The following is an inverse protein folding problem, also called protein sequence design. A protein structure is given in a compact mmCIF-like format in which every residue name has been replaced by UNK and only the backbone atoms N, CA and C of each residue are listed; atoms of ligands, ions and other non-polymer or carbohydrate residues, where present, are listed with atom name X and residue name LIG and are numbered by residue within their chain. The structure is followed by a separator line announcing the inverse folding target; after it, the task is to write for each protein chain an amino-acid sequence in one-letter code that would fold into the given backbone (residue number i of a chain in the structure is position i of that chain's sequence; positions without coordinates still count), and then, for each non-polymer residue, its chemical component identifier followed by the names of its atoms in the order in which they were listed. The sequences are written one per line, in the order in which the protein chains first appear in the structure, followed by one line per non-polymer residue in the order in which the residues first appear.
data_IF_017131773168
#
_entry.id   IF_017131773168
#
_cell.length_a   1.000
_cell.length_b   1.000
_cell.length_c   1.000
_cell.angle_alpha   90.00
_cell.angle_beta   90.00
_cell.angle_gamma   90.00
#
_symmetry.space_group_name_H-M   'P 1'
#
loop_
_entity.id
_entity.type
_entity.pdbx_description
1 polymer ?
#
# COMPACT_ATOMS: atom_id res chain seq x y z
N UNK A 1 -12.76 -59.73 13.75
CA UNK A 1 -13.08 -59.36 12.79
C UNK A 1 -12.71 -58.14 11.73
N UNK A 2 -11.61 -57.72 11.23
CA UNK A 2 -10.77 -56.56 10.52
C UNK A 2 -11.64 -56.39 9.39
N UNK A 3 -12.52 -55.21 9.06
CA UNK A 3 -13.25 -54.43 8.03
C UNK A 3 -11.98 -53.86 7.45
N UNK A 4 -11.21 -54.28 6.39
CA UNK A 4 -10.51 -52.64 5.89
C UNK A 4 -11.21 -52.12 4.73
N UNK A 5 -11.41 -50.85 4.63
CA UNK A 5 -11.83 -49.83 4.06
C UNK A 5 -10.84 -49.82 2.33
N UNK A 6 -12.05 -50.25 1.58
CA UNK A 6 -11.71 -50.69 0.10
C UNK A 6 -11.92 -49.33 -0.80
N UNK A 7 -11.33 -48.29 -0.75
CA UNK A 7 -11.48 -47.16 -1.43
C UNK A 7 -10.20 -46.36 -1.80
N UNK A 8 -8.98 -46.93 -2.14
CA UNK A 8 -7.76 -46.69 -2.65
C UNK A 8 -6.99 -46.97 -3.26
N UNK A 9 -8.04 -47.85 -3.95
CA UNK A 9 -7.50 -48.37 -5.71
C UNK A 9 -8.01 -47.87 -6.84
N UNK A 10 -8.50 -46.76 -7.32
CA UNK A 10 -8.84 -46.18 -8.51
C UNK A 10 -8.18 -45.23 -9.17
N UNK A 11 -6.98 -44.76 -8.52
CA UNK A 11 -6.20 -43.69 -8.90
C UNK A 11 -5.07 -43.84 -9.57
N UNK A 12 -4.68 -45.12 -9.95
CA UNK A 12 -3.32 -45.39 -10.53
C UNK A 12 -3.41 -46.05 -12.00
N UNK A 13 -4.67 -46.20 -12.92
CA UNK A 13 -4.50 -47.04 -14.12
C UNK A 13 -5.80 -46.07 -14.95
N UNK A 14 -5.04 -45.02 -15.44
CA UNK A 14 -5.23 -44.51 -17.18
C UNK A 14 -4.57 -42.97 -17.33
N UNK A 15 -3.13 -42.98 -17.38
CA UNK A 15 -2.71 -41.96 -18.08
C UNK A 15 -1.56 -43.00 -19.31
N UNK A 16 -2.67 -43.39 -19.93
CA UNK A 16 -2.12 -43.00 -21.58
C UNK A 16 -2.90 -42.29 -22.46
N UNK A 17 -2.61 -41.06 -23.49
CA UNK A 17 -2.66 -40.23 -24.54
C UNK A 17 -3.74 -39.87 -25.12
N UNK A 18 -4.36 -38.39 -24.68
CA UNK A 18 -5.51 -37.63 -24.61
C UNK A 18 -5.27 -36.29 -24.05
N UNK A 19 -5.35 -35.25 -24.88
CA UNK A 19 -5.06 -33.56 -24.51
C UNK A 19 -6.40 -33.23 -24.47
N UNK A 20 -6.93 -33.24 -22.49
CA UNK A 20 -8.08 -32.88 -21.92
C UNK A 20 -8.35 -31.75 -22.65
N UNK A 21 -8.87 -30.96 -23.15
CA UNK A 21 -9.51 -29.70 -23.21
C UNK A 21 -9.72 -28.98 -22.00
N UNK A 22 -9.58 -27.30 -21.49
CA UNK A 22 -9.91 -26.61 -20.17
C UNK A 22 -11.77 -26.97 -20.30
N UNK A 23 -12.43 -27.08 -21.26
CA UNK A 23 -14.14 -26.86 -21.45
C UNK A 23 -14.70 -28.68 -20.43
N UNK A 24 -14.04 -29.45 -20.40
CA UNK A 24 -14.16 -31.01 -19.84
C UNK A 24 -14.50 -30.47 -18.41
N UNK A 25 -13.91 -30.21 -17.48
CA UNK A 25 -13.73 -29.91 -16.02
C UNK A 25 -14.55 -28.49 -15.40
N UNK A 26 -15.38 -27.81 -16.63
CA UNK A 26 -16.22 -26.52 -16.46
C UNK A 26 -17.79 -27.31 -16.34
N UNK A 27 -18.14 -28.28 -17.12
CA UNK A 27 -19.75 -28.56 -16.70
C UNK A 27 -20.07 -29.64 -16.08
N UNK A 28 -19.08 -30.17 -15.29
CA UNK A 28 -19.51 -30.94 -13.72
C UNK A 28 -19.86 -30.65 -12.99
N UNK A 29 -19.96 -29.01 -12.99
CA UNK A 29 -20.38 -28.40 -11.46
C UNK A 29 -21.44 -27.34 -11.86
N UNK A 30 -22.11 -27.24 -12.73
CA UNK A 30 -23.38 -26.04 -12.88
C UNK A 30 -24.14 -26.64 -13.59
N UNK A 31 -25.25 -27.55 -12.69
CA UNK A 31 -26.57 -27.68 -13.20
C UNK A 31 -27.87 -27.72 -11.88
N UNK A 32 -27.51 -26.41 -11.27
CA UNK A 32 -28.32 -25.85 -9.78
C UNK A 32 -30.02 -25.30 -10.94
N UNK A 33 -30.72 -26.25 -10.93
CA UNK A 33 -32.47 -26.03 -11.37
C UNK A 33 -32.84 -24.89 -9.82
N UNK A 34 -33.36 -24.29 -9.98
CA UNK A 34 -34.09 -23.33 -9.95
C UNK A 34 -35.32 -24.01 -9.33
N UNK A 35 -36.13 -24.28 -8.52
CA UNK A 35 -37.24 -24.19 -8.13
C UNK A 35 -37.08 -23.85 -6.73
N UNK A 36 -38.56 -22.63 -6.75
CA UNK A 36 -39.33 -22.24 -5.56
C UNK A 36 -39.56 -22.85 -4.60
N UNK A 37 -39.01 -22.73 -3.43
CA UNK A 37 -39.73 -23.07 -1.90
C UNK A 37 -38.70 -22.65 -0.70
N UNK A 38 -38.69 -21.56 -0.25
CA UNK A 38 -38.30 -21.18 1.01
C UNK A 38 -39.03 -22.08 2.17
N UNK A 39 -37.66 -22.44 3.06
CA UNK A 39 -38.33 -23.04 4.22
C UNK A 39 -38.21 -24.19 4.81
N UNK A 40 -37.24 -24.88 4.27
CA UNK A 40 -36.82 -25.93 4.94
C UNK A 40 -35.40 -26.83 4.33
N UNK A 41 -34.50 -25.70 4.36
CA UNK A 41 -32.66 -26.25 3.61
C UNK A 41 -31.54 -26.08 4.49
N UNK A 42 -31.63 -25.10 5.29
CA UNK A 42 -30.62 -24.99 7.01
C UNK A 42 -30.22 -25.61 7.49
N UNK A 43 -30.56 -26.79 7.37
CA UNK A 43 -30.19 -28.11 7.98
C UNK A 43 -29.22 -28.95 7.38
N UNK A 44 -28.79 -28.53 6.33
CA UNK A 44 -27.85 -29.78 5.37
C UNK A 44 -26.61 -29.40 5.09
N UNK A 45 -26.32 -28.02 4.72
CA UNK A 45 -25.32 -27.85 4.52
C UNK A 45 -23.88 -27.42 5.82
N UNK A 46 -24.16 -27.74 6.73
CA UNK A 46 -23.50 -28.10 8.03
C UNK A 46 -23.07 -29.35 8.52
N UNK A 47 -23.18 -30.20 7.76
CA UNK A 47 -22.50 -32.12 7.96
C UNK A 47 -20.92 -31.74 7.88
N UNK A 48 -20.42 -31.19 6.83
CA UNK A 48 -19.02 -31.18 6.99
C UNK A 48 -17.83 -30.81 7.67
N UNK A 49 -18.38 -29.70 8.25
CA UNK A 49 -17.31 -28.72 9.74
C UNK A 49 -18.08 -29.25 10.97
N UNK A 50 -19.35 -29.84 10.55
CA UNK A 50 -19.86 -30.49 12.25
C UNK A 50 -19.55 -31.60 12.50
N UNK A 51 -18.82 -32.15 11.75
CA UNK A 51 -18.36 -33.21 12.46
C UNK A 51 -16.71 -33.14 13.14
N UNK A 52 -16.20 -32.31 12.91
CA UNK A 52 -14.80 -32.29 13.66
C UNK A 52 -14.89 -31.36 15.19
N UNK A 53 -16.31 -30.52 15.41
CA UNK A 53 -16.71 -29.96 16.62
C UNK A 53 -17.05 -31.34 17.29
N UNK A 54 -17.35 -32.64 16.95
CA UNK A 54 -17.62 -33.80 18.19
C UNK A 54 -16.90 -33.79 19.45
N UNK A 55 -15.72 -33.39 19.30
CA UNK A 55 -14.82 -33.81 20.27
C UNK A 55 -14.50 -33.12 21.35
N UNK A 56 -15.07 -31.69 21.62
CA UNK A 56 -15.09 -30.84 22.38
C UNK A 56 -15.61 -31.10 23.60
N UNK A 57 -15.48 -31.42 25.02
CA UNK A 57 -16.19 -31.45 25.94
C UNK A 57 -17.14 -30.26 26.48
N UNK A 58 -16.41 -29.16 25.83
CA UNK A 58 -16.97 -27.60 26.22
C UNK A 58 -16.59 -26.71 24.72
N UNK A 59 -17.51 -26.22 24.19
CA UNK A 59 -17.27 -24.86 23.51
C UNK A 59 -16.16 -24.17 23.66
N UNK A 60 -14.26 -24.13 22.93
CA UNK A 60 -13.78 -22.85 23.30
C UNK A 60 -13.40 -22.50 22.15
N UNK A 61 -13.75 -23.13 21.12
CA UNK A 61 -13.47 -22.09 19.45
C UNK A 61 -14.57 -21.71 18.93
N UNK A 62 -14.20 -20.52 17.85
CA UNK A 62 -14.81 -20.14 17.03
C UNK A 62 -16.32 -19.25 17.57
N UNK A 63 -16.52 -19.18 18.90
CA UNK A 63 -17.86 -18.50 19.63
C UNK A 63 -18.18 -17.14 19.18
N UNK A 64 -17.26 -16.63 18.89
CA UNK A 64 -17.69 -14.97 18.39
C UNK A 64 -17.39 -14.74 16.67
N UNK A 65 -17.21 -16.04 16.01
CA UNK A 65 -17.48 -15.99 15.13
C UNK A 65 -18.78 -16.53 13.95
N UNK A 66 -19.51 -15.49 13.82
CA UNK A 66 -20.84 -15.86 13.14
C UNK A 66 -20.88 -16.86 11.43
N UNK A 67 -19.79 -16.58 10.98
CA UNK A 67 -19.82 -17.04 9.77
C UNK A 67 -18.46 -16.99 8.65
N UNK A 68 -17.97 -17.86 7.71
CA UNK A 68 -17.05 -17.59 6.91
C UNK A 68 -16.85 -17.67 5.53
N UNK A 69 -16.28 -16.32 4.95
CA UNK A 69 -16.37 -16.51 3.70
C UNK A 69 -15.22 -16.69 2.93
N UNK A 70 -15.02 -17.33 1.83
CA UNK A 70 -13.82 -17.94 0.98
C UNK A 70 -13.31 -16.67 0.46
N UNK A 71 -12.01 -15.97 0.49
CA UNK A 71 -11.57 -15.04 -0.63
C UNK A 71 -10.71 -15.53 -1.20
N UNK A 72 -11.15 -15.43 -2.71
CA UNK A 72 -10.97 -16.02 -3.96
C UNK A 72 -9.05 -15.70 -4.04
N UNK A 73 -8.22 -17.09 -3.76
CA UNK A 73 -7.23 -17.11 -4.28
C UNK A 73 -6.53 -16.23 -4.67
N UNK A 74 -5.27 -15.11 -4.46
CA UNK A 74 -4.41 -14.30 -5.30
C UNK A 74 -4.20 -14.69 -7.47
N UNK A 75 -3.12 -16.22 -7.02
CA UNK A 75 -3.17 -16.91 -7.90
C UNK A 75 -3.96 -16.62 -9.41
N UNK A 76 -5.37 -16.76 -8.88
CA UNK A 76 -6.97 -16.33 -9.90
C UNK A 76 -7.18 -15.10 -9.81
N UNK A 77 -7.11 -13.98 -9.43
CA UNK A 77 -7.32 -13.08 -9.18
C UNK A 77 -5.81 -12.24 -10.25
N UNK A 78 -4.90 -12.83 -10.54
CA UNK A 78 -3.61 -12.81 -11.32
C UNK A 78 -4.02 -13.20 -12.46
N UNK A 79 -4.41 -14.27 -12.80
CA UNK A 79 -5.19 -14.95 -13.98
C UNK A 79 -6.09 -14.08 -14.36
N UNK A 80 -7.15 -13.63 -13.82
CA UNK A 80 -8.45 -12.77 -14.23
C UNK A 80 -7.93 -11.34 -14.47
N UNK A 81 -6.97 -11.25 -13.87
CA UNK A 81 -6.43 -9.49 -14.26
C UNK A 81 -4.76 -9.80 -14.24
N UNK A 82 -4.43 -10.05 -15.37
CA UNK A 82 -2.71 -10.33 -15.77
C UNK A 82 -1.97 -8.72 -15.72
N UNK A 83 -0.89 -9.13 -14.69
CA UNK A 83 -0.19 -8.08 -15.08
C UNK A 83 0.26 -8.00 -16.42
N UNK A 84 0.16 -6.69 -17.19
CA UNK A 84 1.15 -6.42 -18.45
C UNK A 84 2.75 -6.26 -18.48
N UNK A 85 2.83 -6.45 -19.79
CA UNK A 85 4.20 -5.65 -20.04
C UNK A 85 4.63 -3.84 -19.59
N UNK A 86 3.52 -3.20 -20.51
CA UNK A 86 3.58 -1.94 -20.05
C UNK A 86 3.69 -2.08 -18.22
N UNK A 87 2.70 -2.44 -17.36
CA UNK A 87 2.20 -2.00 -15.80
C UNK A 87 3.98 -2.44 -15.20
N UNK A 88 4.12 -3.91 -16.13
CA UNK A 88 5.36 -4.11 -15.34
C UNK A 88 7.03 -3.35 -15.50
N UNK A 89 7.13 -2.86 -16.66
CA UNK A 89 7.81 -2.00 -16.71
C UNK A 89 7.58 -0.69 -16.14
N UNK A 90 6.68 0.30 -15.92
CA UNK A 90 6.10 1.02 -15.03
C UNK A 90 6.83 0.46 -13.75
N UNK A 91 6.16 -0.50 -12.71
CA UNK A 91 6.46 -0.57 -11.76
C UNK A 91 8.17 -0.99 -11.12
N UNK A 92 8.82 -1.35 -12.59
CA UNK A 92 10.38 -1.94 -12.32
C UNK A 92 11.36 -0.90 -12.41
N UNK A 93 10.60 0.31 -13.31
CA UNK A 93 11.16 1.48 -13.40
C UNK A 93 11.08 2.18 -12.22
N UNK A 94 9.95 2.45 -11.83
CA UNK A 94 9.99 3.40 -10.39
C UNK A 94 10.49 2.59 -9.18
N UNK A 95 10.27 1.56 -9.00
CA UNK A 95 10.90 0.78 -7.98
C UNK A 95 12.68 1.17 -8.09
N UNK A 96 13.05 0.93 -9.20
CA UNK A 96 14.74 1.36 -9.17
C UNK A 96 15.14 2.53 -9.09
N UNK A 97 13.96 3.56 -9.56
CA UNK A 97 14.70 5.45 -9.45
C UNK A 97 14.18 5.61 -7.89
N UNK A 98 13.78 5.02 -6.97
CA UNK A 98 12.90 4.91 -5.82
C UNK A 98 14.53 4.29 -5.35
N UNK A 99 14.66 3.56 -5.26
CA UNK A 99 16.12 2.92 -4.99
C UNK A 99 17.22 3.35 -5.09
N UNK A 100 17.88 4.55 -6.45
CA UNK A 100 18.75 4.88 -6.55
C UNK A 100 18.79 6.48 -5.64
N UNK A 101 17.47 7.21 -5.12
CA UNK A 101 17.36 8.00 -4.71
C UNK A 101 17.51 7.25 -3.55
N UNK A 102 17.12 6.41 -2.47
CA UNK A 102 17.77 6.20 -1.52
C UNK A 102 18.73 5.46 -0.89
N UNK A 103 19.61 5.49 -2.54
CA UNK A 103 20.79 4.82 -2.41
C UNK A 103 21.74 6.67 -3.07
N UNK A 104 21.00 7.49 -3.14
CA UNK A 104 22.35 9.17 -3.11
C UNK A 104 22.47 8.94 -4.86
N UNK A 105 22.02 8.02 -5.72
CA UNK A 105 22.72 7.86 -6.77
C UNK A 105 21.96 8.50 -7.52
N UNK A 106 20.43 8.79 -7.30
CA UNK A 106 19.57 10.01 -8.30
C UNK A 106 19.48 11.10 -7.35
N UNK A 107 19.28 12.32 -8.02
CA UNK A 107 19.05 13.77 -7.10
C UNK A 107 17.62 14.21 -7.04
N UNK A 108 16.71 13.09 -7.79
CA UNK A 108 15.68 13.80 -7.60
C UNK A 108 15.29 13.75 -5.98
N UNK A 109 13.71 14.74 -6.16
CA UNK A 109 13.18 14.19 -4.63
C UNK A 109 11.99 13.17 -5.22
N UNK A 110 11.70 12.41 -4.34
CA UNK A 110 10.61 11.53 -4.23
C UNK A 110 9.25 12.35 -3.79
N UNK A 111 8.20 12.18 -4.81
CA UNK A 111 6.81 13.09 -4.25
C UNK A 111 5.50 11.80 -4.52
N UNK A 112 5.15 11.57 -3.03
CA UNK A 112 4.08 10.72 -3.36
C UNK A 112 2.83 11.59 -2.47
N UNK A 113 2.23 11.68 -3.76
CA UNK A 113 0.68 12.39 -4.14
C UNK A 113 -0.17 12.04 -4.57
N UNK A 114 -1.43 12.40 -3.62
CA UNK A 114 -2.78 11.68 -4.23
C UNK A 114 -3.78 11.72 -3.14
N UNK A 115 -5.04 11.41 -3.24
CA UNK A 115 -6.19 10.83 -2.64
C UNK A 115 -5.30 10.27 -1.40
N UNK A 116 -6.14 10.93 -0.13
CA UNK A 116 -6.25 10.41 1.42
C UNK A 116 -6.23 9.15 0.97
N UNK A 117 -7.74 8.36 0.55
CA UNK A 117 -8.25 6.76 0.07
C UNK A 117 -8.85 7.01 -1.35
N UNK A 118 -8.62 5.84 -1.66
CA UNK A 118 -9.63 5.52 -3.01
C UNK A 118 -10.69 5.17 -2.20
N UNK A 119 -11.97 5.43 -2.95
CA UNK A 119 -13.08 5.06 -2.50
C UNK A 119 -14.12 5.30 -3.65
N UNK A 120 -13.50 5.41 -4.87
CA UNK A 120 -14.66 6.36 -6.37
C UNK A 120 -12.93 6.25 -6.94
N UNK A 121 -12.66 4.80 -8.18
CA UNK A 121 -11.45 4.56 -9.17
C UNK A 121 -12.06 5.07 -10.40
N UNK A 122 -12.84 5.43 -10.50
CA UNK A 122 -13.24 6.59 -11.54
C UNK A 122 -12.45 7.85 -11.69
N UNK A 123 -13.01 8.47 -10.19
CA UNK A 123 -12.14 9.48 -9.44
C UNK A 123 -10.46 9.64 -9.63
N UNK A 124 -10.49 8.55 -9.11
CA UNK A 124 -8.79 8.19 -9.12
C UNK A 124 -8.00 7.83 -10.41
N UNK A 125 -8.99 7.40 -11.63
CA UNK A 125 -8.38 7.33 -12.60
C UNK A 125 -8.11 8.56 -13.34
N UNK A 126 -8.94 9.34 -13.26
CA UNK A 126 -8.81 10.87 -13.99
C UNK A 126 -7.96 11.43 -12.73
N UNK A 127 -7.54 11.71 -11.81
CA UNK A 127 -6.66 12.03 -11.08
C UNK A 127 -4.99 11.58 -11.49
N UNK A 128 -5.23 10.25 -12.00
CA UNK A 128 -4.02 9.74 -12.30
C UNK A 128 -3.83 10.48 -13.98
N UNK A 129 -4.90 10.56 -14.90
CA UNK A 129 -4.10 11.56 -16.01
C UNK A 129 -3.75 12.44 -15.92
N UNK A 130 -3.78 13.33 -14.38
CA UNK A 130 -3.07 14.72 -14.31
C UNK A 130 -1.84 14.26 -13.61
N UNK A 131 -1.66 13.17 -12.86
CA UNK A 131 -0.53 13.16 -13.10
C UNK A 131 0.82 12.43 -13.84
N UNK A 132 0.03 11.39 -14.66
CA UNK A 132 0.82 11.13 -16.04
C UNK A 132 1.32 12.23 -16.78
N UNK A 133 -0.01 13.48 -16.69
CA UNK A 133 0.51 14.89 -17.63
C UNK A 133 1.90 15.57 -16.93
N UNK A 134 2.06 15.12 -15.69
CA UNK A 134 2.82 15.92 -14.63
C UNK A 134 4.34 15.52 -14.84
N UNK A 135 4.03 14.43 -15.20
CA UNK A 135 5.33 13.26 -14.68
C UNK A 135 6.77 13.48 -15.76
N UNK A 136 6.29 13.68 -17.28
CA UNK A 136 7.32 14.61 -17.85
C UNK A 136 7.76 15.71 -17.83
N UNK A 137 7.04 16.59 -17.39
CA UNK A 137 6.92 17.72 -17.17
C UNK A 137 8.40 18.27 -16.28
N UNK A 138 8.17 16.80 -14.60
CA UNK A 138 9.15 17.12 -13.98
C UNK A 138 10.05 16.13 -13.39
N UNK A 139 10.05 15.51 -14.82
CA UNK A 139 11.07 13.98 -14.69
C UNK A 139 12.88 14.54 -14.61
N UNK A 140 12.97 15.87 -14.78
CA UNK A 140 14.59 15.96 -14.01
C UNK A 140 14.60 16.28 -12.67
N UNK A 141 13.84 16.77 -11.93
CA UNK A 141 13.72 17.33 -10.50
C UNK A 141 13.11 15.98 -9.64
N UNK A 142 12.17 15.55 -9.86
CA UNK A 142 10.84 14.67 -8.94
C UNK A 142 10.67 13.52 -9.75
N UNK A 143 10.69 12.38 -9.02
CA UNK A 143 9.95 11.25 -9.01
C UNK A 143 8.62 11.10 -8.38
N UNK A 144 8.07 10.98 -9.65
CA UNK A 144 6.33 11.29 -9.37
C UNK A 144 5.53 10.10 -8.68
N UNK A 145 4.84 9.53 -7.72
CA UNK A 145 4.28 8.09 -7.38
C UNK A 145 3.02 8.55 -6.74
N UNK A 146 2.23 8.34 -7.36
CA UNK A 146 0.64 8.46 -7.40
C UNK A 146 0.34 7.71 -5.67
N UNK A 147 -0.25 8.45 -4.94
CA UNK A 147 -0.87 7.74 -3.57
C UNK A 147 -1.94 7.01 -4.16
N UNK A 148 -2.62 5.53 -3.55
CA UNK A 148 -3.12 5.06 -4.04
C UNK A 148 -3.77 3.98 -2.38
N UNK A 149 -4.24 4.97 -1.47
CA UNK A 149 -4.67 3.85 -0.29
C UNK A 149 -6.20 3.31 -0.34
N UNK A 150 -5.89 2.13 -0.33
CA UNK A 150 -7.10 1.35 -0.60
C UNK A 150 -7.91 0.72 0.87
N UNK A 151 -7.18 1.01 1.80
CA UNK A 151 -7.42 0.04 3.28
C UNK A 151 -6.73 1.52 4.67
N UNK A 152 -7.89 1.97 5.27
CA UNK A 152 -7.52 2.63 6.13
C UNK A 152 -7.71 2.66 7.70
N UNK A 153 -6.34 2.71 8.47
CA UNK A 153 -6.21 2.34 9.60
C UNK A 153 -7.44 3.29 10.58
N UNK A 154 -8.91 2.40 11.43
CA UNK A 154 -9.37 3.04 12.30
C UNK A 154 -9.21 2.89 13.42
N UNK A 155 -9.31 3.99 14.52
CA UNK A 155 -9.08 3.75 15.88
C UNK A 155 -10.06 3.21 16.33
N UNK A 156 -11.83 3.88 15.81
CA UNK A 156 -13.13 3.39 16.24
C UNK A 156 -13.63 3.12 14.94
N UNK A 157 -14.96 2.62 15.25
CA UNK A 157 -16.07 2.34 13.52
C UNK A 157 -15.65 3.05 13.15
N UNK A 158 -15.74 2.64 11.52
CA UNK A 158 -15.80 3.76 10.13
C UNK A 158 -15.43 2.90 8.82
N UNK A 159 -15.35 3.65 7.44
CA UNK A 159 -15.24 2.58 6.04
C UNK A 159 -13.79 2.21 6.41
N UNK A 160 -13.53 1.06 5.78
CA UNK A 160 -12.43 0.90 6.20
C UNK A 160 -11.60 0.59 4.89
N UNK A 161 -11.48 1.19 3.85
CA UNK A 161 -11.48 1.39 2.61
C UNK A 161 -12.29 0.35 1.49
N UNK A 162 -11.65 0.96 0.55
CA UNK A 162 -12.18 0.11 -0.95
C UNK A 162 -12.16 -1.47 -0.88
N UNK A 163 -10.92 -2.12 -0.51
CA UNK A 163 -10.87 -3.75 -0.49
C UNK A 163 -11.75 -4.33 0.27
N UNK A 164 -12.42 -3.44 1.99
CA UNK A 164 -13.04 -4.12 2.60
C UNK A 164 -14.20 -3.65 2.49
N UNK A 165 -15.30 -2.78 2.20
CA UNK A 165 -16.04 -2.08 1.40
C UNK A 165 -16.20 -1.36 0.43
N UNK A 166 -16.72 -1.86 -0.57
CA UNK A 166 -15.72 -1.13 -2.07
C UNK A 166 -17.23 -0.75 -3.22
N UNK A 167 -18.39 -0.31 -2.00
CA UNK A 167 -19.52 -0.21 -2.39
C UNK A 167 -20.43 0.50 -1.38
N UNK A 168 -19.84 1.33 -0.21
CA UNK A 168 -19.91 1.95 0.39
C UNK A 168 -21.30 1.49 1.46
N UNK A 169 -21.46 0.52 1.28
CA UNK A 169 -22.97 -0.15 2.12
C UNK A 169 -22.79 -1.17 3.18
N UNK A 170 -21.58 -1.45 3.49
CA UNK A 170 -21.67 -2.54 4.75
C UNK A 170 -21.51 -3.72 4.16
N UNK A 171 -21.61 -3.79 2.88
CA UNK A 171 -21.52 -5.60 2.24
C UNK A 171 -20.71 -6.06 2.59
N UNK A 172 -18.69 -5.47 2.51
CA UNK A 172 -18.28 -6.02 2.95
C UNK A 172 -17.85 -7.12 1.64
N UNK A 173 -17.95 -6.74 0.65
CA UNK A 173 -17.90 -7.59 -0.04
C UNK A 173 -16.32 -7.69 -0.93
N UNK A 174 -15.33 -8.56 0.11
CA UNK A 174 -14.11 -7.94 -0.05
C UNK A 174 -13.55 -8.46 -1.51
N UNK A 175 -13.99 -9.31 -2.13
CA UNK A 175 -13.85 -10.32 -3.15
C UNK A 175 -13.65 -9.00 -4.38
N UNK A 176 -14.23 -8.54 -4.35
CA UNK A 176 -14.75 -7.36 -5.48
C UNK A 176 -14.07 -6.46 -5.30
N UNK A 177 -13.90 -5.79 -3.64
CA UNK A 177 -12.54 -4.59 -3.45
C UNK A 177 -11.59 -5.06 -3.57
N UNK A 178 -10.72 -6.76 -3.50
CA UNK A 178 -9.72 -6.84 -3.99
C UNK A 178 -9.49 -6.58 -5.81
N UNK A 179 -10.56 -7.16 -6.40
CA UNK A 179 -10.48 -7.06 -7.82
C UNK A 179 -10.70 -5.39 -8.08
N UNK A 180 -10.91 -4.72 -7.73
CA UNK A 180 -11.17 -3.02 -7.90
C UNK A 180 -10.20 -2.20 -7.44
N UNK A 181 -9.47 -2.82 -6.75
CA UNK A 181 -7.96 -2.41 -6.10
C UNK A 181 -6.87 -2.92 -7.26
N UNK A 182 -6.99 -4.07 -7.63
CA UNK A 182 -6.05 -4.63 -8.79
C UNK A 182 -5.88 -3.87 -10.18
N UNK A 183 -7.27 -4.10 -10.19
CA UNK A 183 -7.84 -3.03 -11.42
C UNK A 183 -7.31 -1.70 -11.60
N UNK A 184 -7.42 -0.98 -10.86
CA UNK A 184 -6.85 0.09 -10.77
C UNK A 184 -5.21 0.33 -10.79
N UNK A 185 -4.88 -0.29 -10.38
CA UNK A 185 -3.26 -0.77 -9.84
C UNK A 185 -2.95 -0.98 -11.72
N UNK A 186 -3.06 -1.46 -11.78
CA UNK A 186 -3.36 -2.37 -13.85
C UNK A 186 -3.18 -1.18 -14.48
N UNK A 187 -4.47 -0.22 -14.48
CA UNK A 187 -5.08 0.43 -15.07
C UNK A 187 -3.58 1.77 -15.49
N UNK A 188 -2.96 2.30 -13.81
CA UNK A 188 -2.22 3.20 -13.37
C UNK A 188 -0.44 2.57 -14.27
N UNK A 189 -0.57 1.27 -13.77
CA UNK A 189 0.29 0.99 -14.23
C UNK A 189 0.56 0.77 -16.23
N UNK A 190 -0.54 0.15 -16.44
CA UNK A 190 -0.20 1.34 -18.03
C UNK A 190 0.02 2.24 -18.35
N UNK A 191 -1.14 3.48 -17.89
CA UNK A 191 -0.43 4.70 -18.23
C UNK A 191 0.79 5.08 -18.04
N UNK A 192 1.59 4.52 -17.48
CA UNK A 192 3.06 4.74 -17.19
C UNK A 192 3.09 5.82 -15.26
N UNK A 193 2.26 5.78 -14.95
CA UNK A 193 1.80 6.28 -13.49
C UNK A 193 2.31 5.24 -12.50
N UNK A 194 3.27 5.55 -11.76
CA UNK A 194 3.57 4.09 -10.49
C UNK A 194 2.69 4.66 -9.31
N UNK A 195 2.34 3.63 -8.69
CA UNK A 195 1.64 3.60 -7.66
C UNK A 195 2.25 3.14 -6.40
N UNK A 196 2.14 3.76 -5.10
CA UNK A 196 2.69 3.97 -3.57
C UNK A 196 1.06 3.54 -2.87
N UNK A 197 0.99 2.75 -1.92
CA UNK A 197 0.33 2.28 -1.17
C UNK A 197 0.67 2.47 0.36
N UNK A 198 -0.31 2.30 1.34
CA UNK A 198 -0.33 1.52 2.99
C UNK A 198 -0.23 -0.04 2.84
N UNK A 199 0.43 -0.35 3.13
CA UNK A 199 0.30 -2.24 3.42
C UNK A 199 -0.57 -1.99 5.24
N UNK A 200 -1.23 -2.36 5.19
CA UNK A 200 -2.43 -2.20 6.63
C UNK A 200 -2.83 -3.96 6.49
N UNK A 201 -3.07 -4.12 5.84
CA UNK A 201 -3.61 -5.88 6.51
C UNK A 201 -2.60 -6.99 5.15
N UNK A 202 -2.45 -7.80 6.37
CA UNK A 202 -1.24 -9.08 6.04
C UNK A 202 -1.54 -9.78 5.30
N UNK A 203 -2.63 -9.67 4.39
CA UNK A 203 -2.70 -11.07 2.94
C UNK A 203 -3.46 -10.28 2.02
N UNK A 204 -3.65 -8.82 1.94
CA UNK A 204 -3.88 -8.11 1.18
C UNK A 204 -2.95 -7.68 -0.17
N UNK A 205 -1.67 -7.66 0.36
CA UNK A 205 -0.14 -7.31 -0.20
C UNK A 205 0.00 -8.41 -1.34
N UNK A 206 -0.76 -10.09 -0.83
CA UNK A 206 -0.74 -11.36 -1.98
C UNK A 206 -1.43 -10.66 -3.70
N UNK A 207 -2.54 -9.93 -3.48
CA UNK A 207 -2.95 -9.66 -4.36
C UNK A 207 -2.44 -8.20 -4.96
N UNK A 208 -1.89 -7.54 -4.96
CA UNK A 208 -1.34 -6.25 -5.38
C UNK A 208 0.09 -5.70 -5.13
N UNK A 209 0.82 -6.29 -4.54
CA UNK A 209 1.93 -5.92 -4.17
C UNK A 209 2.89 -5.94 -5.39
N UNK A 210 2.61 -6.78 -6.75
CA UNK A 210 3.06 -6.86 -7.72
C UNK A 210 3.19 -5.79 -8.66
N UNK A 211 2.15 -5.01 -8.49
CA UNK A 211 1.79 -3.73 -9.23
C UNK A 211 2.04 -2.37 -8.37
N UNK A 212 2.21 -2.71 -7.07
CA UNK A 212 3.03 -1.48 -6.15
C UNK A 212 4.45 -0.89 -6.27
N UNK A 213 4.60 0.41 -6.74
CA UNK A 213 6.07 0.52 -6.76
C UNK A 213 6.84 0.83 -4.99
N UNK A 214 5.75 1.91 -4.74
CA UNK A 214 6.40 2.07 -3.26
C UNK A 214 5.34 1.65 -2.28
N UNK A 215 5.81 1.53 -0.84
CA UNK A 215 4.89 0.90 0.16
C UNK A 215 4.79 1.95 1.16
N UNK A 216 4.04 2.38 1.92
CA UNK A 216 4.19 2.87 3.69
C UNK A 216 3.56 1.89 4.64
N UNK A 217 3.89 2.20 5.92
CA UNK A 217 3.54 2.13 6.61
C UNK A 217 3.05 2.68 8.05
N UNK A 218 1.78 2.79 8.53
CA UNK A 218 0.96 3.83 8.72
C UNK A 218 1.61 3.72 10.69
N UNK A 219 1.42 5.02 10.71
CA UNK A 219 2.03 5.56 12.35
C UNK A 219 1.36 4.65 13.34
N UNK A 220 0.18 3.77 13.35
CA UNK A 220 -0.46 3.07 13.97
C UNK A 220 0.12 1.51 14.37
N UNK A 221 0.44 0.96 12.89
CA UNK A 221 1.42 -0.08 12.57
C UNK A 221 2.92 -0.42 12.70
N UNK A 222 3.45 1.07 12.85
CA UNK A 222 5.23 1.27 12.51
C UNK A 222 5.55 0.07 14.10
N UNK A 223 5.09 -0.02 14.55
CA UNK A 223 5.14 -0.81 16.32
C UNK A 223 4.99 -2.36 16.61
N UNK A 224 4.11 -2.49 14.92
CA UNK A 224 3.76 -3.97 14.88
C UNK A 224 4.72 -5.16 14.43
N UNK A 225 4.90 -6.12 14.67
CA UNK A 225 6.24 -7.05 14.58
C UNK A 225 6.09 -7.59 13.37
N UNK A 226 4.33 -7.98 13.13
CA UNK A 226 3.60 -8.44 12.08
C UNK A 226 3.67 -7.73 10.70
N UNK A 227 4.02 -6.29 11.14
CA UNK A 227 4.30 -5.60 9.58
C UNK A 227 5.90 -5.12 9.56
N UNK A 228 6.63 -5.43 10.09
CA UNK A 228 7.83 -5.66 10.13
C UNK A 228 8.85 -6.71 9.25
N UNK A 229 8.01 -7.74 9.51
CA UNK A 229 8.11 -9.10 9.37
C UNK A 229 7.09 -9.26 7.79
N UNK A 230 6.24 -8.40 7.44
CA UNK A 230 5.71 -8.18 6.36
C UNK A 230 6.80 -7.10 5.54
N UNK A 231 7.03 -6.30 5.68
CA UNK A 231 8.11 -5.63 4.81
C UNK A 231 9.11 -6.53 4.41
N UNK A 232 9.77 -6.88 5.44
CA UNK A 232 11.06 -8.21 5.09
C UNK A 232 10.86 -8.72 3.87
N UNK A 233 9.83 -8.89 3.87
CA UNK A 233 9.39 -9.82 2.59
C UNK A 233 9.06 -8.81 1.04
N UNK A 234 8.74 -7.64 1.34
CA UNK A 234 7.87 -7.03 0.17
C UNK A 234 9.18 -6.18 -1.32
N UNK A 235 8.48 -6.63 -2.31
CA UNK A 235 9.63 -6.26 -2.80
C UNK A 235 9.78 -4.99 -3.41
N UNK A 236 8.99 -3.98 -3.24
CA UNK A 236 9.19 -2.47 -3.03
C UNK A 236 9.78 -1.71 -2.07
N UNK A 237 10.39 -0.56 -2.47
CA UNK A 237 10.86 0.15 -0.96
C UNK A 237 9.73 0.93 -0.30
N UNK A 238 10.20 0.62 0.85
CA UNK A 238 8.85 0.87 2.15
C UNK A 238 9.26 1.99 3.12
N UNK A 239 8.52 3.33 3.18
CA UNK A 239 8.52 4.53 3.85
C UNK A 239 7.90 3.87 5.27
N UNK A 240 8.37 4.11 6.60
CA UNK A 240 7.94 3.92 7.88
C UNK A 240 7.84 4.71 9.07
N UNK A 241 6.48 5.58 9.02
CA UNK A 241 5.80 6.54 9.70
C UNK A 241 6.45 6.74 10.86
N UNK A 242 6.98 7.81 11.73
CA UNK A 242 6.83 7.94 13.18
C UNK A 242 5.48 7.22 13.46
N UNK A 243 5.73 7.31 15.16
CA UNK A 243 4.61 6.63 16.01
C UNK A 243 3.53 8.19 15.78
N UNK A 244 1.96 7.82 16.50
CA UNK A 244 1.15 8.71 16.55
C UNK A 244 1.49 10.29 17.42
N UNK A 245 2.59 9.58 18.61
CA UNK A 245 2.95 10.78 19.38
C UNK A 245 4.32 11.47 18.93
N UNK A 246 4.57 11.20 17.86
CA UNK A 246 5.52 11.89 17.60
C UNK A 246 6.93 10.96 17.34
N UNK A 247 7.22 10.27 17.81
CA UNK A 247 7.99 9.07 18.49
C UNK A 247 8.89 8.51 17.11
N UNK A 248 10.04 9.51 16.69
CA UNK A 248 11.24 8.42 15.75
C UNK A 248 11.38 7.18 15.79
N UNK A 249 11.56 6.82 16.91
CA UNK A 249 12.70 5.68 17.62
C UNK A 249 12.32 4.41 16.97
N UNK A 250 10.87 4.26 17.24
CA UNK A 250 9.89 3.34 16.89
C UNK A 250 9.91 3.04 15.15
N UNK A 251 9.91 4.08 14.56
CA UNK A 251 10.79 3.96 12.69
C UNK A 251 12.09 3.72 12.29
N UNK A 252 13.02 3.65 13.10
CA UNK A 252 14.07 3.53 13.53
C UNK A 252 14.55 2.07 13.51
N UNK A 253 13.90 1.70 14.79
CA UNK A 253 13.61 0.00 15.09
C UNK A 253 12.94 -1.12 14.16
N UNK A 254 12.18 -0.41 13.50
CA UNK A 254 11.32 -1.10 12.30
C UNK A 254 12.15 -0.86 11.36
N UNK A 255 12.62 -0.12 10.51
CA UNK A 255 13.53 -0.04 9.46
C UNK A 255 14.38 -1.37 9.60
N UNK A 256 15.41 -1.08 11.44
CA UNK A 256 16.64 -1.97 11.62
C UNK A 256 15.95 -3.61 11.28
N UNK A 257 14.44 -4.01 11.92
CA UNK A 257 13.88 -5.17 12.00
C UNK A 257 13.54 -5.83 10.45
N UNK A 258 12.74 -4.92 9.54
CA UNK A 258 12.19 -5.22 8.24
C UNK A 258 13.63 -5.46 7.14
N UNK A 259 14.71 -4.73 7.81
CA UNK A 259 16.41 -4.88 6.80
C UNK A 259 16.97 -6.57 7.27
N UNK A 260 16.10 -7.07 8.42
CA UNK A 260 16.51 -8.14 8.14
C UNK A 260 16.01 -9.91 7.76
N UNK A 261 16.10 -11.21 8.03
CA UNK A 261 15.59 -12.00 7.79
C UNK A 261 14.50 -12.44 8.97
N UNK A 262 13.44 -12.75 8.30
CA UNK A 262 12.18 -13.26 9.12
C UNK A 262 11.74 -14.50 9.00
N UNK A 263 11.18 -15.44 9.60
CA UNK A 263 10.60 -16.35 9.68
C UNK A 263 8.89 -16.28 10.14
N UNK A 264 8.04 -16.08 9.75
CA UNK A 264 6.51 -16.12 10.11
C UNK A 264 5.35 -16.38 9.41
N UNK A 265 4.25 -16.89 9.55
CA UNK A 265 2.99 -17.54 8.85
C UNK A 265 2.26 -16.48 8.01
N UNK A 266 2.38 -16.77 6.58
CA UNK A 266 1.52 -15.73 5.64
C UNK A 266 0.84 -17.39 4.68
N UNK A 267 0.34 -15.90 3.49
CA UNK A 267 -0.26 -16.46 2.60
C UNK A 267 0.25 -16.47 1.55
N UNK A 268 -0.15 -17.75 0.61
CA UNK A 268 1.29 -18.18 -0.35
C UNK A 268 -0.15 -17.57 -1.83
N UNK A 269 0.37 -17.61 -2.95
CA UNK A 269 -0.60 -16.96 -3.95
C UNK A 269 -1.50 -18.13 -4.28
N UNK A 270 -1.23 -19.41 -4.03
CA UNK A 270 -2.39 -20.13 -4.14
C UNK A 270 -3.46 -20.15 -2.84
N UNK A 271 -2.74 -19.24 -1.83
CA UNK A 271 -4.18 -18.98 -0.96
C UNK A 271 -4.11 -20.26 0.20
N UNK A 272 -2.93 -20.70 0.61
CA UNK A 272 -2.38 -21.40 1.50
C UNK A 272 -1.79 -21.24 2.30
N UNK A 273 -1.97 -21.10 3.72
CA UNK A 273 -1.21 -21.16 5.04
C UNK A 273 0.70 -21.58 4.75
N UNK A 274 0.99 -20.63 5.13
CA UNK A 274 2.79 -21.09 4.87
C UNK A 274 3.96 -20.56 5.56
N UNK A 275 4.88 -21.03 5.85
CA UNK A 275 5.80 -20.33 6.22
C UNK A 275 6.78 -19.58 5.28
N UNK A 276 6.87 -17.92 6.01
CA UNK A 276 7.89 -17.58 4.73
C UNK A 276 8.56 -17.32 5.40
N UNK A 277 10.04 -17.35 4.36
CA UNK A 277 11.13 -17.04 4.49
C UNK A 277 11.89 -15.84 3.97
N UNK A 278 11.99 -14.48 4.26
CA UNK A 278 12.74 -13.62 4.28
C UNK A 278 13.74 -12.72 3.73
N UNK A 279 14.17 -12.10 2.89
CA UNK A 279 15.70 -11.98 3.27
C UNK A 279 16.13 -10.34 3.43
N UNK A 280 14.96 -10.02 4.28
CA UNK A 280 15.02 -8.60 4.57
C UNK A 280 14.49 -7.74 3.47
N UNK A 281 14.24 -6.27 3.86
CA UNK A 281 14.02 -5.13 2.68
C UNK A 281 14.79 -4.33 3.37
N UNK A 282 16.20 -3.43 2.68
CA UNK A 282 16.80 -2.56 2.98
C UNK A 282 16.80 -1.39 2.41
N UNK A 283 15.91 -1.65 1.46
CA UNK A 283 14.79 -0.04 0.73
C UNK A 283 14.30 0.43 1.34
N UNK A 284 14.38 1.02 3.12
CA UNK A 284 13.91 1.50 4.21
C UNK A 284 13.81 2.75 4.26
N UNK A 285 13.04 3.48 4.53
CA UNK A 285 13.13 4.99 4.91
C UNK A 285 11.96 5.19 6.15
N UNK A 286 12.51 6.75 6.75
CA UNK A 286 11.67 7.15 7.80
C UNK A 286 10.68 8.35 6.78
N UNK A 287 9.27 8.54 6.90
CA UNK A 287 7.99 9.27 7.02
C UNK A 287 8.26 9.77 8.27
N UNK A 288 8.24 11.81 8.27
CA UNK A 288 8.12 12.25 9.53
C UNK A 288 6.63 13.03 9.09
N UNK A 289 5.63 12.20 9.96
CA UNK A 289 4.54 12.79 9.59
C UNK A 289 3.39 13.74 10.87
N UNK A 290 4.80 14.17 11.69
CA UNK A 290 4.51 15.15 13.03
C UNK A 290 3.84 14.26 14.19
N UNK A 291 3.52 14.55 15.76
CA UNK A 291 3.09 13.84 16.42
C UNK A 291 2.23 14.64 17.43
N UNK A 292 1.35 14.31 18.38
CA UNK A 292 0.35 15.07 18.77
C UNK A 292 0.44 16.52 19.19
N UNK A 293 -0.10 17.30 18.98
CA UNK A 293 -0.33 18.82 18.89
C UNK A 293 1.92 19.03 18.57
N UNK A 294 2.60 18.78 17.64
CA UNK A 294 3.73 18.69 17.30
C UNK A 294 3.84 18.39 15.80
N UNK A 295 4.83 19.54 15.34
CA UNK A 295 5.20 19.08 13.65
C UNK A 295 7.06 18.42 13.67
N UNK A 296 7.24 17.96 12.81
CA UNK A 296 8.38 17.57 13.05
C UNK A 296 9.26 17.83 10.97
N UNK A 297 9.04 18.68 10.92
CA UNK A 297 8.95 18.72 9.15
C UNK A 297 10.21 19.47 9.01
N UNK A 298 10.41 20.72 10.45
CA UNK A 298 11.70 21.62 10.42
C UNK A 298 13.00 21.57 10.41
N UNK A 299 13.60 21.67 9.89
CA UNK A 299 15.31 21.47 10.21
C UNK A 299 16.09 21.09 11.15
N UNK A 300 15.25 21.68 12.52
CA UNK A 300 15.88 20.98 13.39
C UNK A 300 15.69 19.82 13.59
N UNK A 301 14.19 19.36 13.43
CA UNK A 301 13.48 18.13 13.57
C UNK A 301 13.94 16.79 12.82
N UNK A 302 14.15 17.22 11.42
CA UNK A 302 15.03 16.91 10.29
C UNK A 302 16.72 16.16 11.00
N UNK A 303 17.14 17.28 11.22
CA UNK A 303 18.62 17.66 12.01
C UNK A 303 18.85 16.05 13.01
N UNK A 304 17.52 16.17 14.22
CA UNK A 304 17.43 15.59 15.16
C UNK A 304 17.20 14.07 14.60
N UNK A 305 16.35 13.74 13.85
CA UNK A 305 16.02 12.49 13.11
C UNK A 305 17.62 11.75 12.68
N UNK A 306 17.91 12.38 11.72
CA UNK A 306 19.24 11.88 11.42
C UNK A 306 20.02 11.60 11.90
N UNK A 307 20.61 12.49 12.81
CA UNK A 307 21.68 12.04 14.09
C UNK A 307 21.41 10.64 15.05
N UNK A 308 19.66 11.20 14.80
CA UNK A 308 19.64 9.38 15.49
C UNK A 308 19.46 8.36 14.68
N UNK A 309 19.44 8.49 13.60
CA UNK A 309 19.91 7.26 12.28
C UNK A 309 20.99 7.03 12.14
N UNK A 310 21.87 8.05 12.20
CA UNK A 310 23.39 7.74 12.03
C UNK A 310 23.83 7.23 13.17
N UNK A 311 23.15 7.02 14.44
CA UNK A 311 23.60 6.59 15.52
C UNK A 311 23.00 5.19 15.45
N UNK A 312 22.17 4.77 14.82
CA UNK A 312 21.41 3.50 14.75
C UNK A 312 22.62 2.87 13.41
N UNK A 313 23.35 3.84 13.43
CA UNK A 313 24.18 3.06 11.48
C UNK A 313 23.36 3.04 10.29
N UNK A 314 22.12 3.69 10.36
CA UNK A 314 21.56 4.13 9.40
C UNK A 314 21.72 5.25 8.55
N UNK A 315 21.44 4.91 6.85
CA UNK A 315 21.41 6.52 6.56
C UNK A 315 20.40 7.49 6.90
N UNK A 316 21.21 8.85 6.86
CA UNK A 316 20.51 10.05 7.82
C UNK A 316 19.28 10.55 6.41
N UNK A 317 18.68 9.55 6.42
CA UNK A 317 17.11 10.17 5.06
C UNK A 317 16.46 10.10 5.52
N UNK A 318 15.40 11.33 5.41
CA UNK A 318 13.40 11.39 6.03
C UNK A 318 12.83 11.61 4.34
N UNK A 319 11.89 11.25 4.39
CA UNK A 319 10.65 11.58 3.71
C UNK A 319 9.34 12.64 4.85
N UNK A 320 8.99 14.46 4.15
CA UNK A 320 8.31 14.59 5.11
C UNK A 320 6.96 14.84 4.62
N UNK A 321 5.94 14.26 5.38
CA UNK A 321 4.74 13.68 5.62
C UNK A 321 4.01 15.61 5.76
N UNK A 322 3.90 16.30 4.46
CA UNK A 322 3.33 17.63 4.50
C UNK A 322 1.79 17.60 5.03
N UNK A 323 0.85 16.59 5.19
CA UNK A 323 -0.79 16.45 6.08
C UNK A 323 -0.04 15.88 7.55
N UNK A 324 -1.32 15.49 7.64
CA UNK A 324 -1.50 15.03 9.06
C UNK A 324 -1.16 16.30 9.76
N UNK A 325 -0.13 15.26 11.43
CA UNK A 325 -0.32 16.55 12.26
C UNK A 325 1.12 17.61 11.60
N UNK A 326 1.60 17.24 10.81
CA UNK A 326 2.61 18.51 10.23
C UNK A 326 2.01 19.61 9.72
N UNK A 327 0.53 19.26 8.96
CA UNK A 327 0.31 20.36 8.55
C UNK A 327 -1.34 20.53 9.47
N UNK A 328 -1.25 20.26 11.12
CA UNK A 328 -2.53 20.31 11.79
C UNK A 328 -3.88 19.78 11.37
N UNK A 329 -3.58 18.71 10.47
CA UNK A 329 -4.92 18.18 10.07
C UNK A 329 -5.53 19.25 9.25
N UNK A 330 -4.93 20.14 8.93
CA UNK A 330 -5.74 21.44 7.79
C UNK A 330 -5.00 21.25 6.77
N UNK A 331 -5.59 20.53 5.62
CA UNK A 331 -5.00 20.64 4.52
C UNK A 331 -5.18 21.44 3.78
N UNK A 332 -5.28 22.90 3.71
CA UNK A 332 -4.73 24.09 3.63
C UNK A 332 -3.49 24.78 3.97
N UNK A 333 -2.75 24.04 5.33
CA UNK A 333 -1.37 24.04 5.43
C UNK A 333 -0.38 23.51 5.15
N UNK A 334 -1.08 22.33 3.65
CA UNK A 334 0.06 21.16 3.28
C UNK A 334 0.77 22.52 2.69
N UNK A 335 0.66 23.36 1.52
CA UNK A 335 1.27 24.61 0.88
C UNK A 335 2.19 24.86 1.74
N UNK A 336 2.01 25.21 3.28
CA UNK A 336 2.92 25.92 3.32
C UNK A 336 4.44 24.90 4.07
N UNK A 337 3.83 23.81 5.03
CA UNK A 337 4.78 22.62 5.35
C UNK A 337 5.87 22.43 3.90
N UNK A 338 4.83 22.33 2.70
CA UNK A 338 5.48 21.89 1.27
C UNK A 338 6.90 22.87 1.40
N UNK A 339 6.88 24.16 1.40
CA UNK A 339 7.47 25.73 0.72
C UNK A 339 8.31 25.42 2.13
N UNK A 340 8.59 25.50 3.23
CA UNK A 340 9.67 25.18 4.05
C UNK A 340 10.58 23.63 3.93
N UNK A 341 9.96 23.07 3.33
CA UNK A 341 10.76 22.22 3.16
C UNK A 341 11.46 22.00 1.86
N UNK A 342 11.17 22.54 0.89
CA UNK A 342 11.28 23.41 -0.22
C UNK A 342 12.89 24.25 0.26
N UNK A 343 12.20 24.96 0.77
CA UNK A 343 13.50 26.24 1.38
C UNK A 343 14.53 25.39 1.98
N UNK A 344 14.48 24.44 2.57
CA UNK A 344 15.64 23.54 3.15
C UNK A 344 16.40 22.83 2.21
N UNK A 345 15.47 22.00 1.02
CA UNK A 345 16.39 21.79 0.13
C UNK A 345 17.27 22.80 -0.83
N UNK A 346 16.59 23.79 -0.70
CA UNK A 346 17.19 24.80 -1.84
C UNK A 346 18.66 24.97 -1.48
N UNK A 347 18.48 25.15 0.45
CA UNK A 347 19.61 25.60 1.11
C UNK A 347 20.58 24.30 1.31
N UNK A 348 20.70 23.29 0.58
CA UNK A 348 21.70 22.52 0.81
C UNK A 348 21.06 21.20 1.53
N UNK A 349 19.75 20.87 1.52
CA UNK A 349 19.92 19.76 2.59
C UNK A 349 19.54 18.78 2.07
N UNK A 350 20.36 17.94 1.71
CA UNK A 350 20.29 16.50 1.12
C UNK A 350 19.68 15.00 1.72
N UNK A 351 18.91 15.34 2.82
CA UNK A 351 18.63 14.84 3.97
C UNK A 351 17.44 14.25 3.78
N UNK A 352 16.48 15.36 3.20
CA UNK A 352 15.05 15.24 2.68
C UNK A 352 14.85 14.73 1.16
N UNK A 353 14.52 13.52 1.33
CA UNK A 353 14.94 12.56 0.03
C UNK A 353 13.17 12.08 -1.15
N UNK A 354 12.52 13.10 0.11
CA UNK A 354 11.08 12.85 -1.04
C UNK A 354 9.91 13.60 0.37
N UNK A 355 8.53 14.07 -0.36
CA UNK A 355 7.56 14.46 0.76
C UNK A 355 6.29 13.51 -0.18
N UNK A 356 5.75 13.82 0.76
CA UNK A 356 3.90 13.46 0.75
C UNK A 356 3.08 14.44 0.52
N UNK A 357 2.08 14.35 0.02
CA UNK A 357 0.82 15.29 0.18
C UNK A 357 -0.48 14.56 -0.20
N UNK A 358 -1.66 15.17 0.55
CA UNK A 358 -3.20 14.43 0.02
C UNK A 358 -3.84 15.18 -0.60
N UNK A 359 -3.95 14.83 -1.88
CA UNK A 359 -4.73 16.21 -3.37
C UNK A 359 -5.64 15.02 -3.69
N UNK A 360 -6.50 15.79 -3.93
CA UNK A 360 -7.49 14.94 -4.91
C UNK A 360 -8.05 16.00 -6.03
N UNK A 361 -9.32 15.66 -6.81
CA UNK A 361 -9.89 16.50 -8.03
C UNK A 361 -10.39 17.77 -7.25
N UNK A 362 -11.31 17.87 -5.96
CA UNK A 362 -11.52 18.76 -5.32
C UNK A 362 -11.10 18.97 -3.74
N UNK A 363 -10.91 19.58 -3.68
CA UNK A 363 -10.11 19.97 -2.29
C UNK A 363 -11.15 19.91 -1.03
N UNK A 364 -10.95 19.32 0.22
CA UNK A 364 -11.46 18.89 0.68
C UNK A 364 -11.25 17.99 1.59
N UNK A 365 -13.12 17.48 2.13
CA UNK A 365 -13.64 16.23 2.59
C UNK A 365 -14.92 16.31 3.08
N UNK A 366 -15.79 15.11 2.68
CA UNK A 366 -16.57 14.96 2.80
C UNK A 366 -17.46 13.87 3.98
N UNK A 367 -18.05 14.37 4.52
CA UNK A 367 -18.84 12.69 5.20
C UNK A 367 -19.42 12.12 4.81
N UNK A 368 -19.23 10.80 4.59
CA UNK A 368 -19.97 9.73 3.61
C UNK A 368 -21.32 9.60 4.72
N UNK A 369 -22.91 9.70 4.14
CA UNK A 369 -24.15 9.89 4.65
C UNK A 369 -24.97 8.44 3.62
N UNK A 370 -25.35 7.61 3.91
CA UNK A 370 -25.57 6.76 3.22
C UNK A 370 -27.43 6.80 2.65
N UNK A 371 -27.58 7.02 1.54
CA UNK A 371 -28.31 7.89 0.51
C UNK A 371 -28.75 8.98 0.15
N UNK A 372 -27.42 9.55 0.59
CA UNK A 372 -26.70 11.25 0.09
C UNK A 372 -25.45 10.51 -1.05
N UNK A 373 -26.09 11.60 -1.88
CA UNK A 373 -24.48 11.82 -3.21
C UNK A 373 -23.46 12.46 -3.01
N UNK A 374 -22.48 11.77 -3.07
CA UNK A 374 -21.14 12.26 -2.43
C UNK A 374 -20.73 13.28 -4.08
N UNK A 375 -20.50 14.61 -3.79
CA UNK A 375 -19.29 15.08 -4.09
C UNK A 375 -18.22 14.50 -5.07
N UNK A 376 -18.82 14.42 -6.19
CA UNK A 376 -17.38 13.45 -6.86
C UNK A 376 -16.06 13.97 -7.16
N UNK A 377 -14.43 13.13 -6.66
CA UNK A 377 -13.16 13.75 -6.44
C UNK A 377 -13.23 14.44 -5.46
N UNK A 378 -13.85 14.51 -4.36
CA UNK A 378 -13.79 14.98 -3.02
C UNK A 378 -13.86 13.45 -1.88
N UNK A 379 -12.34 14.10 -1.25
CA UNK A 379 -12.30 13.05 0.12
C UNK A 379 -13.25 12.50 1.10
N UNK A 380 -13.70 11.21 1.03
CA UNK A 380 -14.07 11.10 2.25
C UNK A 380 -13.27 10.33 3.39
N UNK A 381 -12.66 11.02 3.76
CA UNK A 381 -11.52 10.43 4.96
C UNK A 381 -10.99 11.66 5.42
N UNK A 382 -9.72 11.96 5.11
CA UNK A 382 -9.05 13.28 5.41
C UNK A 382 -8.82 14.10 4.17
N UNK A 383 -9.33 15.72 4.81
CA UNK A 383 -8.97 16.63 3.97
C UNK A 383 -7.76 16.53 2.66
N UNK A 384 -7.90 16.65 1.46
CA UNK A 384 -7.02 16.89 0.61
C UNK A 384 -6.98 18.54 -0.23
N UNK A 385 -6.00 18.55 -0.61
CA UNK A 385 -5.92 19.83 -1.39
C UNK A 385 -6.61 19.44 -2.68
N UNK A 386 -6.65 20.67 -3.47
CA UNK A 386 -7.19 20.53 -5.08
C UNK A 386 -5.59 19.93 -5.84
N UNK A 387 -6.04 19.79 -7.41
CA UNK A 387 -4.63 19.71 -8.41
C UNK A 387 -4.21 20.88 -8.70
N UNK A 388 -4.99 22.35 -8.15
CA UNK A 388 -3.89 23.43 -8.61
C UNK A 388 -3.13 23.68 -7.62
N UNK A 389 -3.36 23.69 -6.39
CA UNK A 389 -2.67 23.39 -5.22
C UNK A 389 -1.36 22.80 -5.38
N UNK A 390 -2.01 21.10 -5.55
CA UNK A 390 -0.79 20.46 -5.84
C UNK A 390 0.30 21.13 -6.96
N UNK A 391 -0.60 21.71 -7.79
CA UNK A 391 0.73 21.99 -9.15
C UNK A 391 1.55 22.81 -8.42
N UNK A 392 1.10 23.90 -7.57
CA UNK A 392 2.13 24.99 -7.74
C UNK A 392 2.84 24.25 -6.14
N UNK A 393 2.47 23.42 -5.62
CA UNK A 393 3.15 22.83 -5.02
C UNK A 393 4.59 21.69 -5.44
N UNK A 394 4.50 21.41 -6.80
CA UNK A 394 5.01 20.61 -7.47
C UNK A 394 6.05 21.70 -8.03
N UNK A 395 5.62 22.52 -8.72
CA UNK A 395 6.54 23.70 -8.94
C UNK A 395 7.82 24.29 -8.27
N UNK A 396 6.87 24.90 -7.09
CA UNK A 396 7.61 24.90 -5.74
C UNK A 396 8.93 23.96 -5.60
N UNK A 397 8.53 22.46 -5.33
CA UNK A 397 9.87 21.57 -4.86
C UNK A 397 10.55 21.34 -6.48
N UNK A 398 10.35 21.17 -7.42
CA UNK A 398 10.52 21.45 -8.81
C UNK A 398 12.30 22.22 -8.50
N UNK A 399 11.93 23.52 -8.24
CA UNK A 399 12.53 24.85 -8.22
C UNK A 399 13.80 25.04 -7.22
N UNK A 400 13.15 23.96 -5.82
CA UNK A 400 14.32 23.69 -5.11
C UNK A 400 15.20 23.36 -5.46
N UNK A 401 14.73 21.77 -6.31
CA UNK A 401 15.43 20.91 -6.31
C UNK A 401 17.14 21.54 -7.72
N UNK A 402 16.14 22.48 -8.51
CA UNK A 402 17.11 22.86 -9.06
C UNK A 402 18.23 23.59 -8.69
N UNK A 403 17.67 24.59 -7.61
CA UNK A 403 18.98 25.36 -7.15
C UNK A 403 20.01 24.72 -6.16
N UNK A 404 19.35 23.68 -5.58
CA UNK A 404 20.49 22.99 -4.57
C UNK A 404 21.71 22.29 -5.79
N UNK A 405 21.00 21.78 -6.74
CA UNK A 405 22.01 21.71 -7.70
C UNK A 405 22.83 22.71 -8.61
N UNK A 406 22.64 23.14 -8.65
CA UNK A 406 23.06 24.91 -9.16
C UNK A 406 24.20 25.00 -8.16
N UNK A 407 24.23 25.44 -6.90
CA UNK A 407 24.59 25.27 -5.68
C UNK A 407 26.04 24.66 -5.62
N UNK A 408 25.60 23.47 -5.83
CA UNK A 408 26.41 21.68 -5.37
C UNK A 408 27.68 22.00 -6.91
N UNK A 409 26.85 22.73 -7.47
CA UNK A 409 28.32 22.53 -9.40
C UNK A 409 29.38 24.11 -9.12
N UNK A 410 28.62 24.77 -8.69
CA UNK A 410 29.06 26.01 -8.02
C UNK A 410 30.58 25.82 -7.19
N UNK A 411 30.00 25.26 -5.78
CA UNK A 411 31.22 24.19 -4.98
C UNK A 411 32.61 24.59 -5.58
N UNK A 412 33.26 24.59 -5.11
CA UNK A 412 35.14 24.66 -5.88
C UNK A 412 35.55 23.18 -5.63
N UNK A 413 35.69 22.37 -6.02
CA UNK A 413 36.53 21.24 -5.83
C UNK A 413 37.56 21.17 -4.68
N UNK A 414 37.53 20.43 -3.70
CA UNK A 414 39.22 21.00 -3.37
C UNK A 414 40.11 20.16 -3.31
N UNK A 415 40.75 20.85 -3.29
CA UNK A 415 41.94 21.00 -4.36
C UNK A 415 42.72 19.52 -3.35
N UNK A 416 42.95 18.54 -4.76
CA UNK A 416 44.04 17.66 -3.63
C UNK A 416 45.44 18.57 -3.41
N UNK A 417 45.46 17.93 -1.88
CA UNK A 417 46.70 19.02 -1.48
C UNK A 417 47.59 17.41 -1.33
N UNK A 418 48.58 17.35 -2.34
CA UNK A 418 49.62 16.45 -3.09
C UNK A 418 50.55 16.75 -1.10
#
# INVERSE_FOLDING_TARGET
MVCRPKTLLLYSRRYKSGTLTFNDIALAGYKIKERRNCQARDAAASSGVTQIMKTMLYPTDDLRITWTKVVLPPAFLEEELPITEQASATVFKARNEIVNILNGKDHRLLVVVGPCSIHDTKAAREYAELVRAAIPKYANELCLVMRVYFEKPRTTLGWKGLINDPYLNESFQINDGLRKARHLLLDLGNMGVPAGTEFLDMISPQYISSLVSWGAIGARTTESQVHRELVSGISCPVGFKNGTSGNVQIAIEAILSAGQSHNFLGHTKHGQTAIFVTKGNRDCHIILRGGRGTTNYDAASVQSTCDQMEAAALRPQVMIDCSHANSGKDHTRQSAVCRNVAEQIAAGDNRVIGVMLESNLVAGAQKFVPGKDLVYGQSITDACIDWNETRVALDTLAAAVRTARFASAEAPTPSASI
#
